data_IF_686387676796
#
_entry.id   IF_686387676796
#
_cell.length_a   1.000
_cell.length_b   1.000
_cell.length_c   1.000
_cell.angle_alpha   90.00
_cell.angle_beta   90.00
_cell.angle_gamma   90.00
#
_symmetry.space_group_name_H-M   'P 1'
#
loop_
_entity.id
_entity.type
_entity.pdbx_description
1 polymer ?
#
# COMPACT_ATOMS: atom_id res chain seq x y z
N UNK A 1 51.14 -43.71 53.42
CA UNK A 1 50.23 -43.01 53.08
C UNK A 1 51.12 -42.08 52.49
N UNK A 2 50.31 -41.13 51.74
CA UNK A 2 50.69 -40.17 50.62
C UNK A 2 50.64 -40.17 49.39
N UNK A 3 49.96 -40.85 48.73
CA UNK A 3 49.43 -40.41 46.44
C UNK A 3 50.38 -39.18 46.11
N UNK A 4 51.33 -39.52 44.78
CA UNK A 4 51.30 -38.93 43.65
C UNK A 4 50.48 -39.22 42.38
N UNK A 5 49.29 -38.63 41.71
CA UNK A 5 48.97 -39.12 40.50
C UNK A 5 49.87 -39.08 39.35
N UNK A 6 49.91 -40.40 38.43
CA UNK A 6 50.10 -39.70 36.94
C UNK A 6 48.71 -39.83 36.31
N UNK A 7 48.19 -38.82 35.57
CA UNK A 7 47.16 -38.18 34.52
C UNK A 7 47.85 -37.77 33.46
N UNK A 8 48.03 -38.65 32.74
CA UNK A 8 47.98 -38.85 31.37
C UNK A 8 47.17 -37.61 30.69
N UNK A 9 47.89 -36.02 30.44
CA UNK A 9 47.00 -35.28 29.15
C UNK A 9 45.93 -35.84 28.05
N UNK A 10 45.05 -35.39 27.52
CA UNK A 10 45.25 -35.62 26.18
C UNK A 10 43.73 -34.96 25.53
N UNK A 11 43.48 -33.90 24.70
CA UNK A 11 42.78 -32.38 24.48
C UNK A 11 41.78 -32.43 24.01
N UNK A 12 40.75 -31.38 24.37
CA UNK A 12 39.66 -32.00 23.69
C UNK A 12 39.34 -30.39 23.67
N UNK A 13 40.09 -29.47 22.93
CA UNK A 13 40.17 -27.73 22.47
C UNK A 13 39.17 -28.24 21.32
N UNK A 14 38.23 -28.44 20.72
CA UNK A 14 37.60 -28.23 19.58
C UNK A 14 36.28 -27.91 20.33
N UNK A 15 35.44 -27.26 20.93
CA UNK A 15 33.86 -26.81 21.12
C UNK A 15 34.29 -25.55 21.61
N UNK A 16 34.64 -24.58 20.67
CA UNK A 16 34.27 -23.48 20.37
C UNK A 16 33.54 -22.36 19.68
N UNK A 17 34.04 -22.91 18.33
CA UNK A 17 34.05 -22.55 16.74
C UNK A 17 32.33 -22.60 16.04
N UNK A 18 31.76 -23.57 16.24
CA UNK A 18 30.44 -23.75 16.42
C UNK A 18 29.51 -22.90 16.52
N UNK A 19 29.28 -21.79 17.62
CA UNK A 19 28.31 -21.05 18.07
C UNK A 19 28.00 -19.78 17.19
N UNK A 20 29.01 -19.24 16.62
CA UNK A 20 29.01 -17.81 16.38
C UNK A 20 28.66 -17.70 14.84
N UNK A 21 28.24 -18.80 14.18
CA UNK A 21 27.98 -18.67 12.84
C UNK A 21 26.61 -18.70 12.57
N UNK A 22 25.33 -19.46 13.57
CA UNK A 22 24.01 -19.42 13.45
C UNK A 22 23.52 -18.29 14.26
N UNK A 23 24.30 -17.35 14.81
CA UNK A 23 23.56 -16.11 14.93
C UNK A 23 23.01 -14.81 14.19
N UNK A 24 23.20 -15.57 12.49
CA UNK A 24 23.72 -14.33 11.17
C UNK A 24 22.47 -14.87 10.37
N UNK A 25 21.68 -15.55 10.87
CA UNK A 25 20.21 -15.87 10.03
C UNK A 25 19.35 -15.25 10.45
N UNK A 26 18.80 -14.64 11.61
CA UNK A 26 17.56 -13.88 12.32
C UNK A 26 17.66 -12.84 12.13
N UNK A 27 18.69 -11.60 11.60
CA UNK A 27 18.16 -10.49 11.29
C UNK A 27 17.86 -10.14 9.86
N UNK A 28 16.63 -10.77 9.90
CA UNK A 28 15.91 -10.31 8.11
C UNK A 28 14.48 -10.75 8.76
N UNK A 29 14.18 -10.62 9.41
CA UNK A 29 12.66 -9.81 10.06
C UNK A 29 12.38 -8.32 10.73
N UNK A 30 12.77 -7.29 9.92
CA UNK A 30 11.88 -5.65 10.11
C UNK A 30 11.21 -5.48 10.58
N UNK A 31 10.62 -4.68 11.00
CA UNK A 31 9.31 -4.57 12.62
C UNK A 31 8.12 -4.50 11.54
N UNK A 32 7.73 -5.88 11.05
CA UNK A 32 6.17 -6.06 10.41
C UNK A 32 5.59 -5.30 11.03
N UNK A 33 4.54 -4.28 10.75
CA UNK A 33 3.40 -3.46 11.61
C UNK A 33 2.35 -4.70 10.89
N UNK A 34 1.81 -5.09 12.17
CA UNK A 34 0.92 -6.11 12.21
C UNK A 34 -0.10 -4.45 12.39
N UNK A 35 -1.08 -4.44 11.07
CA UNK A 35 -2.40 -3.72 11.50
C UNK A 35 -3.30 -4.63 11.36
N UNK A 36 -3.82 -4.10 13.22
CA UNK A 36 -5.22 -5.21 13.40
C UNK A 36 -6.42 -4.57 12.80
N UNK A 37 -6.48 -4.93 11.33
CA UNK A 37 -7.84 -4.68 10.50
C UNK A 37 -8.84 -5.40 11.42
N UNK A 38 -9.60 -4.74 11.73
CA UNK A 38 -11.23 -4.95 12.11
C UNK A 38 -11.72 -5.18 11.11
N UNK A 39 -12.03 -6.55 10.67
CA UNK A 39 -13.18 -6.72 9.49
C UNK A 39 -12.50 -8.08 8.32
N UNK A 40 -12.85 -9.20 8.65
CA UNK A 40 -12.10 -10.09 7.25
C UNK A 40 -13.54 -9.89 6.10
N UNK A 41 -13.07 -8.68 5.56
CA UNK A 41 -13.13 -8.73 4.16
C UNK A 41 -11.88 -9.09 3.46
N UNK A 42 -11.91 -10.10 2.81
CA UNK A 42 -10.70 -10.84 2.11
C UNK A 42 -9.88 -9.77 1.52
N UNK A 43 -8.74 -9.64 1.92
CA UNK A 43 -8.06 -7.95 1.27
C UNK A 43 -8.49 -8.02 -0.38
N UNK A 44 -8.51 -7.16 -0.85
CA UNK A 44 -8.63 -7.76 -2.41
C UNK A 44 -7.20 -7.23 -3.29
N UNK A 45 -6.38 -7.11 -2.53
CA UNK A 45 -4.74 -7.73 -2.53
C UNK A 45 -4.82 -9.31 -3.30
N UNK A 46 -5.31 -9.91 -2.05
CA UNK A 46 -5.04 -11.54 -2.44
C UNK A 46 -5.85 -12.08 -3.52
N UNK A 47 -7.11 -11.53 -3.42
CA UNK A 47 -8.12 -11.65 -5.19
C UNK A 47 -6.93 -11.48 -6.21
N UNK A 48 -6.57 -10.51 -6.31
CA UNK A 48 -5.74 -10.09 -7.50
C UNK A 48 -4.08 -10.49 -7.31
N UNK A 49 -3.99 -11.64 -6.33
CA UNK A 49 -2.04 -12.04 -5.69
C UNK A 49 -1.73 -10.79 -5.78
N UNK A 50 -1.67 -9.74 -5.44
CA UNK A 50 -1.03 -8.30 -5.17
C UNK A 50 -0.26 -8.48 -3.53
N UNK A 51 0.88 -7.99 -3.38
CA UNK A 51 1.14 -7.97 -2.13
C UNK A 51 0.86 -6.28 -1.93
N UNK A 52 0.68 -5.82 -0.18
CA UNK A 52 0.63 -4.80 0.03
C UNK A 52 2.04 -4.18 -0.28
N UNK A 53 1.97 -2.43 -0.17
CA UNK A 53 3.17 -1.83 -0.71
C UNK A 53 2.89 -0.54 0.11
N UNK A 54 3.96 0.11 -0.18
CA UNK A 54 4.36 1.36 0.30
C UNK A 54 3.50 2.81 -0.76
N UNK A 55 2.52 3.52 -0.81
CA UNK A 55 2.10 4.34 -1.74
C UNK A 55 3.92 5.16 -1.87
N UNK A 56 4.48 5.34 -0.57
CA UNK A 56 5.64 6.62 -0.54
C UNK A 56 6.66 6.00 -1.01
N UNK A 57 6.51 4.51 -1.77
CA UNK A 57 7.30 4.11 -2.79
C UNK A 57 7.63 4.01 -3.95
N UNK A 58 6.84 4.79 -4.22
CA UNK A 58 5.95 5.00 -5.73
C UNK A 58 6.39 6.08 -6.19
N UNK A 59 6.13 5.83 -8.06
CA UNK A 59 6.16 7.33 -8.96
C UNK A 59 4.82 7.98 -7.99
N UNK A 60 4.29 7.48 -7.11
CA UNK A 60 2.37 8.62 -6.80
C UNK A 60 3.14 9.31 -5.30
N UNK A 61 4.60 8.88 -4.86
CA UNK A 61 5.23 9.84 -3.59
C UNK A 61 4.49 11.22 -3.77
N UNK A 62 4.55 11.76 -4.54
CA UNK A 62 4.59 13.74 -4.53
C UNK A 62 3.25 13.83 -4.73
N UNK A 63 2.20 13.19 -5.33
CA UNK A 63 0.92 13.47 -4.91
C UNK A 63 0.04 12.77 -3.81
N UNK A 64 0.83 11.79 -2.61
CA UNK A 64 0.14 11.50 -1.59
C UNK A 64 0.85 12.78 -0.45
N UNK A 65 0.49 12.36 0.64
CA UNK A 65 1.06 12.94 2.03
C UNK A 65 2.24 12.37 2.81
N UNK A 66 3.35 11.94 1.79
CA UNK A 66 4.46 11.67 1.89
C UNK A 66 5.71 12.70 2.79
N UNK A 67 6.32 11.91 3.24
CA UNK A 67 7.24 13.67 3.59
C UNK A 67 8.64 12.97 3.23
N UNK A 68 9.51 13.21 2.34
CA UNK A 68 10.98 13.23 1.95
C UNK A 68 12.08 13.92 3.21
N UNK A 69 12.94 12.70 2.43
CA UNK A 69 14.12 13.28 3.96
C UNK A 69 15.19 13.52 3.18
N UNK A 70 15.11 14.17 1.89
CA UNK A 70 16.33 13.88 0.69
C UNK A 70 16.80 12.25 0.62
N UNK A 71 16.54 11.39 0.41
CA UNK A 71 16.56 10.10 -0.14
C UNK A 71 15.56 9.05 -0.06
N UNK A 72 14.66 8.87 0.83
CA UNK A 72 13.43 8.25 1.06
C UNK A 72 12.29 8.96 1.02
N UNK A 73 10.95 8.80 0.72
CA UNK A 73 9.55 9.28 0.90
C UNK A 73 8.67 8.49 1.88
N UNK A 74 8.57 8.32 3.03
CA UNK A 74 7.78 7.84 3.95
C UNK A 74 6.48 8.83 4.42
N UNK A 75 5.26 7.61 4.39
CA UNK A 75 4.14 8.11 5.01
C UNK A 75 4.14 9.11 6.38
N UNK A 76 3.27 9.95 6.31
CA UNK A 76 3.60 10.75 7.54
C UNK A 76 2.19 10.10 8.74
N UNK A 77 1.90 9.55 9.69
CA UNK A 77 0.97 9.05 10.33
C UNK A 77 0.20 10.37 10.55
N UNK A 78 -0.88 10.17 10.60
CA UNK A 78 -1.95 11.00 11.09
C UNK A 78 -2.26 12.46 9.80
N UNK A 79 -1.20 12.04 9.11
CA UNK A 79 -1.41 13.33 7.61
C UNK A 79 -2.70 13.52 6.91
N UNK A 80 -3.71 14.65 6.96
CA UNK A 80 -4.84 14.86 6.05
C UNK A 80 -4.84 14.17 4.82
N UNK A 81 -5.68 13.17 4.40
CA UNK A 81 -5.84 13.17 3.23
C UNK A 81 -5.63 14.22 2.26
N UNK A 82 -4.75 13.84 0.84
CA UNK A 82 -4.71 14.25 0.03
C UNK A 82 -6.36 14.02 -1.17
N UNK A 83 -6.59 15.08 -1.30
CA UNK A 83 -8.32 15.20 -1.80
C UNK A 83 -7.83 15.93 -4.04
N UNK A 84 -7.89 14.84 -4.56
CA UNK A 84 -8.17 14.84 -5.95
C UNK A 84 -9.29 15.02 -6.46
N UNK A 85 -9.36 15.62 -7.52
CA UNK A 85 -10.88 15.81 -7.93
C UNK A 85 -10.56 16.06 -9.32
N UNK A 86 -11.62 15.63 -10.37
CA UNK A 86 -11.66 16.18 -11.79
C UNK A 86 -11.71 17.64 -12.13
N UNK A 87 -11.60 17.82 -13.17
CA UNK A 87 -12.24 19.26 -13.73
C UNK A 87 -13.40 19.41 -13.75
N UNK A 88 -14.54 18.69 -13.89
CA UNK A 88 -15.85 19.12 -14.26
C UNK A 88 -16.53 19.74 -13.35
N UNK A 89 -17.79 20.54 -13.48
CA UNK A 89 -18.82 21.00 -12.60
C UNK A 89 -18.56 20.46 -11.38
N UNK A 90 -18.36 20.82 -10.43
CA UNK A 90 -18.89 20.22 -8.91
C UNK A 90 -17.78 19.32 -8.88
N UNK A 91 -16.78 18.97 -9.42
CA UNK A 91 -15.88 17.47 -9.22
C UNK A 91 -16.53 16.40 -9.05
N UNK A 92 -17.19 16.22 -9.80
CA UNK A 92 -17.79 14.61 -10.19
C UNK A 92 -16.76 13.51 -9.79
N UNK A 93 -15.94 13.54 -10.25
CA UNK A 93 -15.19 12.80 -9.72
C UNK A 93 -14.12 12.75 -8.73
N UNK A 94 -14.13 12.36 -7.24
CA UNK A 94 -13.40 12.68 -6.13
C UNK A 94 -12.69 11.74 -5.69
N UNK A 95 -11.48 11.75 -5.60
CA UNK A 95 -10.11 10.50 -4.97
C UNK A 95 -9.70 11.12 -3.78
N UNK A 96 -9.59 10.74 -2.63
CA UNK A 96 -8.85 10.66 -1.62
C UNK A 96 -8.01 9.94 -1.41
N UNK A 97 -6.25 10.39 -1.21
CA UNK A 97 -5.32 9.12 -0.97
C UNK A 97 -4.91 9.70 0.65
N UNK A 98 -4.96 8.59 1.42
CA UNK A 98 -4.29 8.32 2.71
C UNK A 98 -3.59 7.71 3.64
N UNK A 99 -2.53 7.36 3.73
CA UNK A 99 -1.59 6.79 3.46
C UNK A 99 -1.39 5.69 2.25
N UNK A 100 -1.69 4.38 2.51
CA UNK A 100 -1.28 3.39 1.40
C UNK A 100 -2.66 2.88 0.79
N UNK A 101 -3.94 3.82 0.87
CA UNK A 101 -5.29 3.61 0.56
C UNK A 101 -5.93 4.97 0.22
N UNK A 102 -6.88 4.93 -1.32
CA UNK A 102 -7.45 5.62 -2.51
C UNK A 102 -8.65 4.91 -2.53
N UNK A 103 -9.48 6.31 -2.10
CA UNK A 103 -11.10 6.13 -2.10
C UNK A 103 -11.60 7.21 -2.89
N UNK A 104 -12.23 6.35 -4.09
CA UNK A 104 -12.76 7.05 -5.14
C UNK A 104 -14.62 7.28 -5.02
N UNK A 105 -14.94 8.32 -5.63
CA UNK A 105 -16.56 8.06 -5.54
C UNK A 105 -17.25 9.14 -6.54
N UNK A 106 -17.64 8.38 -7.80
CA UNK A 106 -18.52 9.30 -8.43
C UNK A 106 -19.35 9.64 -8.34
N UNK A 107 -20.41 10.79 -8.30
CA UNK A 107 -20.92 11.96 -7.44
C UNK A 107 -22.31 11.67 -8.21
N UNK A 108 -22.40 11.71 -9.43
CA UNK A 108 -23.55 11.48 -10.46
C UNK A 108 -24.12 9.70 -10.98
N UNK A 109 -23.24 8.96 -10.27
CA UNK A 109 -23.63 7.56 -10.47
C UNK A 109 -23.34 6.27 -8.91
N UNK A 110 -23.93 5.32 -8.73
CA UNK A 110 -23.93 4.84 -7.25
C UNK A 110 -22.67 4.05 -7.78
N UNK A 111 -21.39 4.38 -7.93
CA UNK A 111 -20.15 4.32 -8.23
C UNK A 111 -19.37 5.02 -6.85
N UNK A 112 -18.75 3.87 -6.02
CA UNK A 112 -17.20 4.37 -4.75
C UNK A 112 -16.20 2.80 -5.02
N UNK A 113 -15.40 3.36 -4.49
CA UNK A 113 -13.90 1.91 -4.89
C UNK A 113 -14.06 2.88 -3.30
N UNK A 114 -13.01 1.47 -2.75
CA UNK A 114 -12.07 1.51 -1.63
C UNK A 114 -11.17 0.37 -1.53
N UNK A 115 -9.89 1.02 -1.90
CA UNK A 115 -8.62 -0.05 -1.78
C UNK A 115 -7.29 0.36 -1.47
N UNK A 116 -6.45 -0.90 -1.48
CA UNK A 116 -5.33 -0.38 -0.87
C UNK A 116 -4.19 -0.51 -1.70
N UNK A 117 -3.11 0.12 -1.82
CA UNK A 117 -2.12 0.16 -2.55
C UNK A 117 -1.12 -1.47 -2.71
N UNK A 118 -0.76 -1.49 -3.77
CA UNK A 118 -0.29 -3.11 -3.60
C UNK A 118 0.32 -3.06 -5.04
N UNK A 119 1.27 -4.15 -5.37
CA UNK A 119 2.59 -4.42 -6.22
C UNK A 119 1.95 -6.00 -6.80
N UNK A 120 2.05 -6.54 -7.69
CA UNK A 120 2.32 -7.30 -8.39
C UNK A 120 3.84 -7.46 -9.07
N UNK A 121 4.35 -8.70 -9.00
CA UNK A 121 6.31 -8.48 -9.85
C UNK A 121 5.95 -9.05 -11.19
N UNK A 122 6.98 -7.49 -11.44
CA UNK A 122 6.47 -7.49 -12.74
C UNK A 122 5.59 -6.29 -13.59
N UNK A 123 4.58 -5.87 -12.83
CA UNK A 123 3.85 -4.82 -13.08
C UNK A 123 4.03 -3.40 -12.13
N UNK A 124 3.26 -2.16 -12.91
CA UNK A 124 2.92 -1.44 -12.40
C UNK A 124 2.21 -1.54 -11.31
N UNK A 125 2.20 -0.42 -10.02
CA UNK A 125 1.31 -0.27 -8.84
C UNK A 125 -0.28 0.31 -9.09
N UNK A 126 -1.16 -0.47 -8.21
CA UNK A 126 -2.51 -0.42 -8.61
C UNK A 126 -2.53 0.09 -7.07
N UNK A 127 -3.90 0.52 -7.06
CA UNK A 127 -5.26 0.06 -5.74
C UNK A 127 -6.04 -0.99 -6.09
N UNK A 128 -5.80 -1.66 -5.01
CA UNK A 128 -6.59 -2.85 -4.91
C UNK A 128 -7.80 -3.70 -4.08
N UNK A 129 -9.17 -3.02 -4.55
CA UNK A 129 -9.98 -2.79 -3.88
C UNK A 129 -11.54 -3.11 -4.32
N UNK A 130 -12.45 -2.78 -3.28
CA UNK A 130 -13.98 -3.18 -4.48
C UNK A 130 -14.47 -2.07 -4.29
N UNK A 131 -15.24 -2.22 -5.77
CA UNK A 131 -16.36 -1.19 -5.23
C UNK A 131 -17.49 -1.50 -4.50
N UNK A 132 -18.56 -0.26 -4.18
CA UNK A 132 -19.33 -0.55 -2.97
C UNK A 132 -20.79 -0.03 -4.06
N UNK A 133 -21.81 -1.36 -4.00
CA UNK A 133 -22.98 -1.08 -4.57
C UNK A 133 -23.62 -1.64 -2.93
N UNK A 134 -23.31 -1.06 -2.10
CA UNK A 134 -24.60 -1.19 -0.54
C UNK A 134 -24.94 -2.90 -0.10
N UNK A 135 -24.66 -4.00 -1.10
CA UNK A 135 -24.95 -4.99 -0.59
C UNK A 135 -23.99 -6.21 -0.96
N UNK A 136 -23.17 -6.10 -1.75
CA UNK A 136 -21.99 -7.06 -2.13
C UNK A 136 -20.84 -6.34 -2.60
N UNK A 137 -19.72 -6.62 -2.23
CA UNK A 137 -18.86 -5.98 -2.60
C UNK A 137 -17.83 -6.49 -3.71
N UNK A 138 -17.74 -5.65 -5.11
CA UNK A 138 -17.00 -6.08 -6.26
C UNK A 138 -15.65 -6.54 -6.36
N UNK A 139 -14.66 -7.10 -6.22
CA UNK A 139 -13.24 -6.68 -6.50
C UNK A 139 -13.54 -6.02 -7.75
N UNK A 140 -12.32 -4.92 -6.99
CA UNK A 140 -12.35 -3.72 -8.58
C UNK A 140 -10.40 -3.78 -8.21
N UNK A 141 -9.99 -2.92 -9.22
CA UNK A 141 -8.58 -2.24 -8.98
C UNK A 141 -8.51 -0.54 -9.61
N UNK A 142 -8.22 0.02 -9.11
CA UNK A 142 -7.66 1.56 -10.01
C UNK A 142 -6.42 1.76 -10.03
N UNK A 143 -6.12 1.94 -11.65
CA UNK A 143 -4.55 2.24 -11.84
C UNK A 143 -4.94 3.69 -11.89
N UNK A 144 -3.72 4.18 -11.54
CA UNK A 144 -3.20 5.49 -10.69
C UNK A 144 -1.92 5.96 -11.79
N UNK A 145 -1.81 6.82 -12.31
CA UNK A 145 -0.74 7.08 -13.28
C UNK A 145 -0.44 8.95 -13.31
N UNK A 146 1.41 8.75 -12.52
CA UNK A 146 1.04 10.76 -12.78
C UNK A 146 0.59 11.23 -13.93
N UNK A 147 -0.10 12.31 -13.85
CA UNK A 147 -0.28 13.52 -15.14
C UNK A 147 -0.37 14.34 -14.59
N UNK A 148 1.09 15.44 -14.90
CA UNK A 148 1.42 16.57 -14.62
C UNK A 148 1.16 16.78 -12.77
N UNK A 149 0.39 17.60 -12.88
CA UNK A 149 0.12 17.74 -11.23
C UNK A 149 -1.09 17.20 -10.76
N UNK A 150 -0.99 16.07 -11.32
CA UNK A 150 -2.34 14.93 -10.78
C UNK A 150 -2.27 13.90 -11.48
N UNK A 151 -3.39 12.99 -11.49
CA UNK A 151 -3.34 11.61 -11.49
C UNK A 151 -4.43 11.43 -13.15
N UNK A 152 -3.67 10.65 -13.62
CA UNK A 152 -4.35 9.85 -14.64
C UNK A 152 -5.16 8.88 -14.05
N UNK A 153 -6.87 8.24 -14.00
CA UNK A 153 -7.27 7.39 -13.24
C UNK A 153 -7.91 6.72 -14.16
N UNK A 154 -7.98 5.11 -13.88
CA UNK A 154 -9.09 4.70 -14.82
C UNK A 154 -9.23 2.78 -13.47
N UNK A 155 -10.98 2.84 -13.59
CA UNK A 155 -11.20 1.94 -12.32
C UNK A 155 -11.53 0.72 -13.38
N UNK A 156 -11.69 -0.69 -13.19
CA UNK A 156 -11.98 -1.61 -13.74
C UNK A 156 -12.19 -2.88 -12.96
N UNK A 157 -13.16 -3.42 -13.34
CA UNK A 157 -13.90 -4.74 -12.24
C UNK A 157 -12.86 -5.70 -12.56
N UNK A 158 -13.04 -7.15 -11.73
CA UNK A 158 -12.08 -8.15 -11.67
C UNK A 158 -12.11 -8.71 -13.33
N UNK A 159 -13.02 -8.79 -14.23
CA UNK A 159 -12.70 -8.69 -15.79
C UNK A 159 -12.01 -8.00 -16.46
N UNK A 160 -11.50 -6.94 -15.63
CA UNK A 160 -10.60 -6.08 -16.57
C UNK A 160 -11.77 -5.42 -17.30
N UNK A 161 -13.32 -4.95 -17.37
CA UNK A 161 -13.91 -3.85 -17.79
C UNK A 161 -13.74 -3.05 -17.18
N UNK A 162 -13.87 -1.36 -18.06
CA UNK A 162 -13.69 -0.30 -17.50
C UNK A 162 -15.37 0.45 -16.51
N UNK A 163 -15.00 0.14 -15.55
CA UNK A 163 -16.05 0.97 -14.59
C UNK A 163 -16.39 2.46 -14.44
N UNK A 164 -14.60 3.27 -14.98
CA UNK A 164 -14.61 4.75 -14.74
C UNK A 164 -13.44 4.84 -15.55
N UNK A 165 -13.89 5.82 -16.45
CA UNK A 165 -12.19 6.34 -16.74
C UNK A 165 -11.56 6.24 -18.09
N UNK A 166 -10.87 6.82 -18.75
CA UNK A 166 -9.66 7.29 -18.66
C UNK A 166 -9.90 8.89 -17.92
N UNK A 167 -10.08 9.35 -16.65
CA UNK A 167 -10.12 10.87 -15.88
C UNK A 167 -9.17 11.30 -15.57
N UNK A 168 -8.63 12.51 -16.09
CA UNK A 168 -7.56 13.14 -14.76
C UNK A 168 -7.79 14.01 -13.66
N UNK A 169 -7.68 13.62 -12.49
CA UNK A 169 -7.85 14.38 -11.42
C UNK A 169 -6.52 15.29 -11.20
N UNK A 170 -6.79 15.97 -9.72
CA UNK A 170 -6.03 17.56 -9.79
C UNK A 170 -6.25 17.47 -8.21
N UNK A 171 -5.34 17.52 -7.40
CA UNK A 171 -4.81 17.95 -5.92
C UNK A 171 -5.75 19.37 -5.66
N UNK A 172 -6.71 19.41 -4.92
CA UNK A 172 -6.76 20.54 -4.18
C UNK A 172 -7.29 21.00 -2.89
N UNK A 173 -6.92 21.67 -2.28
CA UNK A 173 -6.95 22.10 -0.83
C UNK A 173 -9.05 23.05 -0.40
N UNK A 174 -9.53 23.30 -1.51
CA UNK A 174 -10.66 23.58 -1.64
C UNK A 174 -11.74 22.21 -1.83
N UNK A 175 -12.27 22.45 -0.49
CA UNK A 175 -13.83 21.74 -0.97
C UNK A 175 -14.40 21.81 -2.32
N UNK A 176 -14.81 19.95 -2.66
CA UNK A 176 -15.72 20.31 -3.77
C UNK A 176 -16.94 20.66 -3.70
N UNK A 177 -17.08 21.51 -4.91
CA UNK A 177 -18.65 22.09 -4.84
C UNK A 177 -19.92 20.64 -5.36
N UNK A 178 -20.69 21.44 -5.35
CA UNK A 178 -21.77 20.52 -5.92
C UNK A 178 -22.04 20.08 -6.84
N UNK A 179 -21.87 18.32 -7.00
CA UNK A 179 -21.89 18.12 -8.78
C UNK A 179 -23.01 18.42 -9.66
N UNK A 180 -22.81 18.57 -10.66
CA UNK A 180 -23.97 18.90 -11.62
C UNK A 180 -23.66 17.38 -12.60
N UNK A 181 -24.95 16.91 -12.72
CA UNK A 181 -24.90 16.02 -13.30
C UNK A 181 -25.89 15.80 -14.45
N UNK A 182 -26.13 15.07 -15.32
CA UNK A 182 -26.55 15.00 -16.51
C UNK A 182 -27.86 14.86 -16.59
#
# INVERSE_FOLDING_TARGET
>A
MSTIEWLSQRPRAALGWLATLLAAVLAGCGPGVGGTGTGDTASALAYFGANPASLCSSELAALAACRYDGTTATAVPGAAPVLLVDAAAGARVRVRLYEDSAELVEACAPLEFRGQWGVIAGQAGRFYGHTDPDVAPAPALLEAQPSGTGLRLTLRDAEGRVLLGPVIVTATAAPPGTPVCP
#
